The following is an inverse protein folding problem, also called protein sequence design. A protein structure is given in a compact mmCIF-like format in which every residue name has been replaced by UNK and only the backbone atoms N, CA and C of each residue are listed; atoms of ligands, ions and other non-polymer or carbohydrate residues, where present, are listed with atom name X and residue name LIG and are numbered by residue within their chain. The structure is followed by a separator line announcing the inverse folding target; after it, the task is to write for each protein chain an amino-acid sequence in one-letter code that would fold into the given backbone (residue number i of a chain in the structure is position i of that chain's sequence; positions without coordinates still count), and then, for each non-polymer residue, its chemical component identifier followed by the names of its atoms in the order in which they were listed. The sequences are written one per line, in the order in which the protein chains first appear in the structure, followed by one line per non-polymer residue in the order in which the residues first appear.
data_IF_709163694547
#
_entry.id   IF_709163694547
#
_cell.length_a   1.000
_cell.length_b   1.000
_cell.length_c   1.000
_cell.angle_alpha   90.00
_cell.angle_beta   90.00
_cell.angle_gamma   90.00
#
_symmetry.space_group_name_H-M   'P 1'
#
loop_
_entity.id
_entity.type
_entity.pdbx_description
1 polymer ?
#
# COMPACT_ATOMS: atom_id res chain seq x y z
N UNK A 1 3.07 16.16 -5.90
CA UNK A 1 1.76 15.91 -6.52
C UNK A 1 0.98 16.55 -5.28
N UNK A 2 0.99 16.95 -4.00
CA UNK A 2 -0.16 17.38 -2.80
C UNK A 2 -0.32 18.41 -3.46
N UNK A 3 0.51 19.55 -4.14
CA UNK A 3 0.44 20.76 -4.62
C UNK A 3 -1.36 20.54 -5.65
N UNK A 4 -0.31 19.92 -7.00
CA UNK A 4 -1.40 19.89 -7.76
C UNK A 4 -3.37 18.98 -7.00
N UNK A 5 -2.90 18.14 -5.97
CA UNK A 5 -4.41 17.64 -5.76
C UNK A 5 -5.35 19.06 -5.05
N UNK A 6 -4.37 19.80 -3.78
CA UNK A 6 -4.92 20.62 -3.43
C UNK A 6 -5.73 22.16 -4.32
N UNK A 7 -4.48 21.95 -5.19
CA UNK A 7 -5.37 23.02 -6.58
C UNK A 7 -5.89 22.32 -6.98
N UNK A 8 -6.84 21.10 -7.69
CA UNK A 8 -7.86 20.75 -8.05
C UNK A 8 -9.53 20.90 -8.25
N UNK A 9 -9.37 21.65 -6.55
CA UNK A 9 -10.52 22.13 -5.94
C UNK A 9 -11.17 23.20 -6.44
N UNK A 10 -9.57 24.04 -7.06
CA UNK A 10 -9.90 25.20 -8.04
C UNK A 10 -9.71 25.32 -9.62
N UNK A 11 -9.33 24.34 -9.83
CA UNK A 11 -8.74 24.59 -11.11
C UNK A 11 -9.22 23.09 -12.17
N UNK A 12 -8.91 23.11 -13.36
CA UNK A 12 -8.78 21.95 -13.66
C UNK A 12 -7.84 21.28 -14.21
N UNK A 13 -7.83 20.11 -13.51
CA UNK A 13 -6.60 18.66 -14.18
C UNK A 13 -5.83 19.14 -15.35
N UNK A 14 -6.41 19.24 -16.36
CA UNK A 14 -6.07 19.38 -17.48
C UNK A 14 -4.99 20.37 -17.41
N UNK A 15 -5.05 21.84 -17.13
CA UNK A 15 -4.14 22.81 -17.07
C UNK A 15 -3.47 22.15 -15.87
N UNK A 16 -3.47 22.01 -15.13
CA UNK A 16 -2.39 21.64 -13.97
C UNK A 16 -1.82 20.75 -14.35
N UNK A 17 -2.39 19.20 -15.49
CA UNK A 17 -0.95 18.67 -16.19
C UNK A 17 -0.28 19.09 -16.29
N UNK A 18 -1.00 20.03 -17.49
CA UNK A 18 -0.15 20.64 -18.93
C UNK A 18 1.08 21.79 -18.20
N UNK A 19 0.83 22.68 -17.37
CA UNK A 19 1.84 23.36 -16.88
C UNK A 19 3.10 22.39 -15.84
N UNK A 20 2.63 21.08 -15.51
CA UNK A 20 3.53 20.18 -14.82
C UNK A 20 4.13 19.77 -15.71
N UNK A 21 3.72 19.62 -17.07
CA UNK A 21 4.66 18.66 -18.06
C UNK A 21 4.20 17.33 -17.63
N UNK A 22 3.50 16.52 -17.16
CA UNK A 22 2.98 15.56 -16.55
C UNK A 22 1.85 14.69 -17.15
N UNK A 23 2.38 13.65 -17.48
CA UNK A 23 1.20 12.62 -18.63
C UNK A 23 0.06 12.18 -17.55
N UNK A 24 -1.79 12.30 -17.88
CA UNK A 24 -2.53 12.17 -16.54
C UNK A 24 -2.10 10.67 -16.24
N UNK A 25 -2.02 9.55 -16.88
CA UNK A 25 -1.52 8.12 -16.85
C UNK A 25 -0.43 8.38 -15.04
N UNK A 26 0.63 9.35 -15.64
CA UNK A 26 1.97 9.19 -14.08
C UNK A 26 1.05 10.06 -13.49
N UNK A 27 0.21 11.07 -13.53
CA UNK A 27 -0.23 11.21 -12.24
C UNK A 27 -1.64 10.16 -11.15
N UNK A 28 -2.25 9.59 -12.15
CA UNK A 28 -2.87 8.78 -11.59
C UNK A 28 -1.99 7.59 -11.09
N UNK A 29 -1.03 6.79 -11.29
CA UNK A 29 -0.44 5.97 -11.31
C UNK A 29 0.31 6.10 -9.48
N UNK A 30 0.72 7.65 -9.83
CA UNK A 30 1.52 7.92 -8.37
C UNK A 30 0.36 8.62 -6.80
N UNK A 31 -0.73 8.88 -7.55
CA UNK A 31 -2.00 8.70 -6.66
C UNK A 31 -2.27 7.44 -5.99
N UNK A 32 -2.46 6.50 -6.64
CA UNK A 32 -2.68 5.06 -6.60
C UNK A 32 -1.74 4.39 -5.71
N UNK A 33 -0.75 4.59 -5.70
CA UNK A 33 0.82 4.17 -4.72
C UNK A 33 0.58 5.12 -3.41
N UNK A 34 -0.06 5.73 -2.93
CA UNK A 34 -0.62 6.21 -1.68
C UNK A 34 -1.84 5.78 -1.12
N UNK A 35 -2.53 4.54 -1.64
CA UNK A 35 -3.50 3.87 -0.67
C UNK A 35 -2.73 2.49 -1.09
N UNK A 36 -1.52 2.47 -0.47
CA UNK A 36 -1.19 1.02 0.08
C UNK A 36 -2.08 0.19 0.95
N UNK A 37 -3.03 -0.19 0.63
CA UNK A 37 -4.00 -1.06 1.46
C UNK A 37 -3.66 -2.18 2.26
N UNK A 38 -2.55 -2.60 2.12
CA UNK A 38 -1.71 -3.83 2.62
C UNK A 38 -1.04 -3.04 3.86
N UNK A 39 -0.41 -1.79 4.06
CA UNK A 39 0.45 -1.16 4.74
C UNK A 39 -0.23 -1.98 6.52
N UNK A 40 -1.30 -1.62 6.81
CA UNK A 40 -1.51 -1.79 7.88
C UNK A 40 -1.55 -3.23 7.83
N UNK A 41 -1.64 -4.11 7.26
CA UNK A 41 -1.89 -5.99 7.55
C UNK A 41 -0.33 -6.27 7.64
N UNK A 42 0.71 -5.43 6.77
CA UNK A 42 1.65 -5.57 6.95
C UNK A 42 2.34 -5.44 7.96
N UNK A 43 2.15 -4.28 8.83
CA UNK A 43 2.17 -4.07 10.05
C UNK A 43 2.05 -5.12 11.25
N UNK A 44 1.08 -5.35 11.32
CA UNK A 44 0.46 -6.45 11.90
C UNK A 44 1.32 -8.05 12.15
N UNK A 45 1.16 -8.13 10.97
CA UNK A 45 2.21 -9.24 10.70
C UNK A 45 3.95 -8.93 10.70
N UNK A 46 4.19 -8.12 10.65
CA UNK A 46 5.29 -7.86 11.08
C UNK A 46 5.50 -8.02 12.48
N UNK A 47 4.53 -7.58 13.51
CA UNK A 47 4.87 -7.19 14.75
C UNK A 47 4.43 -8.87 15.87
N UNK A 48 3.28 -10.00 15.18
CA UNK A 48 3.30 -11.32 14.81
C UNK A 48 4.85 -11.93 15.03
N UNK A 49 5.27 -11.57 13.75
CA UNK A 49 6.60 -12.05 13.39
C UNK A 49 8.14 -11.58 14.75
N UNK A 50 8.00 -10.42 14.74
CA UNK A 50 8.61 -10.17 15.97
C UNK A 50 9.01 -11.04 17.22
N UNK A 51 7.19 -10.99 17.43
CA UNK A 51 6.77 -11.90 18.67
C UNK A 51 7.28 -13.18 18.77
N UNK A 52 6.85 -14.00 17.54
CA UNK A 52 7.04 -14.98 17.32
C UNK A 52 7.77 -14.83 16.02
N UNK A 53 9.48 -15.10 16.12
CA UNK A 53 10.15 -15.28 15.30
C UNK A 53 10.23 -16.67 14.60
N UNK A 54 9.44 -18.11 14.97
CA UNK A 54 9.52 -19.45 14.66
C UNK A 54 8.23 -19.07 13.35
N UNK A 55 7.32 -18.68 13.48
CA UNK A 55 6.23 -19.02 12.92
C UNK A 55 6.07 -19.00 11.75
N UNK A 56 5.64 -19.60 11.18
CA UNK A 56 5.32 -19.29 9.19
C UNK A 56 3.87 -19.13 9.20
N UNK A 57 3.46 -18.68 7.96
CA UNK A 57 2.23 -18.26 7.61
C UNK A 57 0.95 -18.69 8.04
N UNK A 58 0.97 -20.02 8.46
CA UNK A 58 -0.01 -20.94 9.00
C UNK A 58 -0.52 -20.36 10.22
N UNK A 59 0.74 -19.90 11.06
CA UNK A 59 0.87 -19.67 12.64
C UNK A 59 0.19 -17.95 12.88
N UNK A 60 0.76 -17.32 11.41
CA UNK A 60 0.23 -15.87 11.83
C UNK A 60 -0.71 -15.77 11.20
N UNK A 61 -1.40 -16.60 10.22
CA UNK A 61 -3.21 -16.87 9.89
C UNK A 61 -3.79 -16.74 11.03
N UNK A 62 -3.71 -17.57 12.05
CA UNK A 62 -4.15 -17.98 12.72
C UNK A 62 -4.54 -16.99 14.23
N UNK A 63 -3.32 -16.00 14.23
CA UNK A 63 -3.14 -15.00 14.72
C UNK A 63 -4.71 -13.45 14.16
N UNK A 64 -4.61 -13.84 12.90
CA UNK A 64 -5.26 -12.69 11.81
C UNK A 64 -7.06 -13.39 11.39
N UNK A 65 -7.44 -13.56 12.53
CA UNK A 65 -9.01 -13.91 11.52
C UNK A 65 -9.96 -13.33 11.26
N UNK A 66 -10.49 -13.54 9.75
CA UNK A 66 -11.14 -13.01 8.86
C UNK A 66 -10.22 -12.01 7.74
N UNK A 67 -8.69 -12.91 7.52
CA UNK A 67 -7.98 -12.81 6.41
C UNK A 67 -7.79 -13.58 5.64
N UNK A 68 -7.66 -13.48 4.50
CA UNK A 68 -7.53 -14.75 3.74
C UNK A 68 -6.64 -15.55 4.04
N UNK A 69 -6.10 -16.80 3.80
CA UNK A 69 -4.56 -17.47 4.30
C UNK A 69 -3.94 -16.91 3.03
N UNK A 70 -4.13 -17.15 1.82
CA UNK A 70 -3.37 -16.86 0.80
C UNK A 70 -2.47 -15.41 0.86
N UNK A 71 -3.44 -14.18 1.15
CA UNK A 71 -3.25 -12.73 1.12
C UNK A 71 -1.99 -13.18 2.31
N UNK A 72 -2.16 -13.36 3.81
CA UNK A 72 -1.19 -13.49 4.47
C UNK A 72 0.64 -14.11 4.01
N UNK A 73 -0.24 -15.48 3.33
CA UNK A 73 1.22 -16.11 2.66
C UNK A 73 2.00 -15.19 1.97
N UNK A 74 1.31 -14.50 0.78
CA UNK A 74 1.80 -13.90 -0.23
C UNK A 74 2.57 -12.38 0.40
N UNK A 75 1.76 -11.87 1.49
CA UNK A 75 2.39 -10.72 2.09
C UNK A 75 3.33 -11.05 3.38
N UNK A 76 3.61 -12.02 3.80
CA UNK A 76 4.79 -12.50 4.22
C UNK A 76 5.67 -13.04 3.37
N UNK A 77 6.00 -13.61 2.40
CA UNK A 77 6.65 -13.59 1.51
C UNK A 77 7.59 -12.60 0.52
N UNK A 78 6.61 -11.39 0.74
CA UNK A 78 6.98 -9.96 0.21
C UNK A 78 8.20 -9.38 1.65
N UNK A 79 7.11 -9.72 2.39
CA UNK A 79 8.23 -9.15 3.64
C UNK A 79 9.30 -9.86 4.01
N UNK A 80 9.51 -10.99 3.56
CA UNK A 80 10.95 -11.77 3.97
C UNK A 80 12.39 -11.44 3.31
N UNK A 81 12.13 -11.10 1.93
CA UNK A 81 13.10 -10.97 0.87
C UNK A 81 13.47 -9.10 0.75
N UNK A 82 13.22 -8.21 2.16
CA UNK A 82 13.47 -7.35 2.06
C UNK A 82 14.23 -6.91 3.24
#
# INVERSE_FOLDING_TARGET
MEIIQRLRTHYPLTWLLSFAQLARSAFFSQLQVKLNKDKALKAVIKDIKAKHPDYGYRRVHACLPGVNHKKVQCLMGCLLYT
#
